data_IF_275666440190
#
_entry.id   IF_275666440190
#
_cell.length_a   1.000
_cell.length_b   1.000
_cell.length_c   1.000
_cell.angle_alpha   90.00
_cell.angle_beta   90.00
_cell.angle_gamma   90.00
#
_symmetry.space_group_name_H-M   'P 1'
#
loop_
_entity.id
_entity.type
_entity.pdbx_description
1 polymer ?
#
# COMPACT_ATOMS: atom_id res chain seq x y z
N UNK A 1 16.49 13.74 -2.63
CA UNK A 1 15.96 13.02 -2.02
C UNK A 1 16.66 11.61 -2.03
N UNK A 2 16.35 11.18 -0.60
CA UNK A 2 17.23 9.59 -0.69
C UNK A 2 15.80 8.51 -0.58
N UNK A 3 16.07 7.57 -0.83
CA UNK A 3 15.01 6.17 -0.99
C UNK A 3 15.33 5.23 -0.16
N UNK A 4 14.85 4.76 0.51
CA UNK A 4 15.02 3.63 1.39
C UNK A 4 14.39 2.51 0.86
N UNK A 5 15.17 1.94 0.73
CA UNK A 5 14.44 -0.18 1.40
C UNK A 5 13.83 -0.63 2.14
N UNK A 6 12.75 -1.15 1.63
CA UNK A 6 12.08 -1.88 2.37
C UNK A 6 11.57 -3.68 2.04
N UNK A 7 12.44 -4.18 3.05
CA UNK A 7 12.68 -5.37 2.58
C UNK A 7 11.61 -6.20 3.61
N UNK A 8 11.33 -6.18 4.36
CA UNK A 8 10.69 -6.64 5.72
C UNK A 8 8.98 -6.31 4.99
N UNK A 9 8.91 -7.72 5.02
CA UNK A 9 7.09 -7.93 4.66
C UNK A 9 6.02 -7.69 5.39
N UNK A 10 6.22 -7.65 6.84
CA UNK A 10 5.47 -6.78 7.53
C UNK A 10 5.63 -5.44 8.46
N UNK A 11 6.64 -4.45 7.49
CA UNK A 11 6.66 -3.42 7.65
C UNK A 11 5.72 -2.39 7.92
N UNK A 12 5.52 -1.83 9.04
CA UNK A 12 4.53 -1.20 9.68
C UNK A 12 4.43 -0.03 8.24
N UNK A 13 5.32 0.55 8.02
CA UNK A 13 5.23 1.50 6.34
C UNK A 13 4.18 0.86 5.14
N UNK A 14 4.28 -0.41 5.27
CA UNK A 14 3.89 -1.08 3.97
C UNK A 14 2.29 -1.80 4.43
N UNK A 15 1.82 -2.17 5.87
CA UNK A 15 0.89 -2.59 6.32
C UNK A 15 -0.18 -2.31 5.89
N UNK A 16 -0.45 -1.02 5.51
CA UNK A 16 -1.86 -0.48 5.02
C UNK A 16 -2.11 -0.56 3.43
N UNK A 17 -0.65 -1.58 3.15
CA UNK A 17 -1.13 -1.77 1.24
C UNK A 17 -0.79 -3.58 1.29
N UNK A 18 -0.74 -4.36 2.41
CA UNK A 18 -0.60 -5.84 2.51
C UNK A 18 -1.90 -6.43 2.26
N UNK A 19 -3.36 -5.70 2.73
CA UNK A 19 -4.35 -6.71 2.97
C UNK A 19 -5.52 -5.59 2.13
N UNK A 20 -5.25 -4.95 1.45
CA UNK A 20 -6.42 -3.85 0.31
C UNK A 20 -7.07 -5.00 -0.35
N UNK A 21 -8.42 -4.88 -0.01
CA UNK A 21 -9.28 -5.45 -0.83
C UNK A 21 -10.09 -4.59 -1.96
N UNK A 22 -10.79 -5.46 -3.15
CA UNK A 22 -11.19 -4.01 -3.90
C UNK A 22 -12.25 -3.33 -3.52
N UNK A 23 -13.14 -3.38 -2.38
CA UNK A 23 -13.83 -2.66 -1.43
C UNK A 23 -13.02 -1.55 -0.44
N UNK A 24 -12.17 -2.14 -0.20
CA UNK A 24 -11.33 -0.91 0.42
C UNK A 24 -11.11 0.31 -0.69
N UNK A 25 -10.83 -0.30 -1.92
CA UNK A 25 -10.50 1.07 -3.06
C UNK A 25 -11.46 2.06 -2.59
N UNK A 26 -12.51 1.28 -3.24
CA UNK A 26 -13.96 2.44 -3.42
C UNK A 26 -14.23 3.00 -2.54
N UNK A 27 -13.29 3.24 -1.15
CA UNK A 27 -13.60 3.85 -0.21
C UNK A 27 -12.81 4.87 0.37
N UNK A 28 -11.58 4.63 -0.26
CA UNK A 28 -10.18 5.64 -0.05
C UNK A 28 -10.39 7.14 -0.97
N UNK A 29 -10.70 8.22 0.02
CA UNK A 29 -10.95 9.43 -1.02
C UNK A 29 -9.50 9.47 -1.83
N UNK A 30 -10.15 9.19 -2.94
CA UNK A 30 -9.12 9.65 -3.82
C UNK A 30 -7.84 8.83 -4.18
N UNK A 31 -7.25 7.73 -3.60
CA UNK A 31 -6.54 6.87 -3.63
C UNK A 31 -6.61 5.41 -4.49
N UNK A 32 -5.56 5.17 -5.07
CA UNK A 32 -6.00 3.85 -6.17
C UNK A 32 -4.52 3.12 -6.15
N UNK A 33 -4.49 1.56 -5.77
CA UNK A 33 -3.42 0.94 -6.40
C UNK A 33 -3.39 0.29 -7.82
N UNK A 34 -2.78 0.46 -8.15
CA UNK A 34 -2.23 -0.36 -9.66
C UNK A 34 -0.98 -1.17 -9.93
N UNK A 35 -1.36 -1.81 -10.60
CA UNK A 35 -0.30 -3.29 -10.71
C UNK A 35 -0.43 -3.76 -12.64
N UNK A 36 0.83 -3.87 -13.29
CA UNK A 36 0.85 -4.05 -14.40
C UNK A 36 2.60 -4.44 -14.33
#
# INVERSE_FOLDING_TARGET
MRSIRIDDPQDPRVAAYLDIRERDLAGRQGRFVAEG
#
